data_IF_335886858796
#
_entry.id   IF_335886858796
#
_cell.length_a   1.000
_cell.length_b   1.000
_cell.length_c   1.000
_cell.angle_alpha   90.00
_cell.angle_beta   90.00
_cell.angle_gamma   90.00
#
_symmetry.space_group_name_H-M   'P 1'
#
loop_
_entity.id
_entity.type
_entity.pdbx_description
1 polymer ?
#
# COMPACT_ATOMS: atom_id res chain seq x y z
N UNK A 1 6.27 -24.10 13.27
CA UNK A 1 6.09 -22.59 13.13
C UNK A 1 6.03 -21.52 14.21
N UNK A 2 7.59 -20.99 14.58
CA UNK A 2 7.92 -19.99 15.34
C UNK A 2 7.04 -18.49 14.51
N UNK A 3 6.11 -18.07 14.55
CA UNK A 3 5.04 -17.37 13.95
C UNK A 3 5.76 -15.51 14.63
N UNK A 4 6.02 -16.01 15.97
CA UNK A 4 6.14 -14.93 16.94
C UNK A 4 7.62 -14.45 16.40
N UNK A 5 8.17 -13.37 17.13
CA UNK A 5 9.55 -12.37 16.83
C UNK A 5 10.03 -13.15 15.92
N UNK A 6 9.53 -13.15 14.59
CA UNK A 6 10.00 -13.48 13.52
C UNK A 6 9.73 -12.48 12.48
N UNK A 7 10.32 -12.01 11.83
CA UNK A 7 10.19 -11.31 9.88
C UNK A 7 8.61 -11.92 9.45
N UNK A 8 8.69 -13.21 9.56
CA UNK A 8 7.69 -13.57 8.55
C UNK A 8 6.21 -13.39 9.19
N UNK A 9 6.26 -13.52 10.45
CA UNK A 9 4.91 -13.21 11.37
C UNK A 9 4.84 -11.58 11.32
N UNK A 10 5.81 -10.67 11.40
CA UNK A 10 5.40 -9.31 11.38
C UNK A 10 4.95 -9.02 9.81
N UNK A 11 5.63 -9.39 9.23
CA UNK A 11 5.10 -9.05 7.68
C UNK A 11 3.41 -9.79 7.28
N UNK A 12 3.29 -11.13 7.95
CA UNK A 12 2.06 -11.45 7.88
C UNK A 12 0.53 -10.83 8.49
N UNK A 13 0.99 -10.20 9.93
CA UNK A 13 0.50 -9.40 10.74
C UNK A 13 0.19 -7.48 10.16
N UNK A 14 1.19 -7.13 9.17
CA UNK A 14 1.16 -5.98 8.64
C UNK A 14 0.35 -6.35 7.49
N UNK A 15 0.31 -7.01 6.30
CA UNK A 15 -0.60 -7.67 5.51
C UNK A 15 -1.92 -7.99 6.23
N UNK A 16 -2.20 -8.16 6.95
CA UNK A 16 -3.87 -8.39 7.92
C UNK A 16 -4.35 -7.32 7.82
N UNK A 17 -3.28 -6.21 8.71
CA UNK A 17 -3.98 -5.27 9.16
C UNK A 17 -4.08 -3.93 7.85
N UNK A 18 -3.13 -4.13 7.00
CA UNK A 18 -3.13 -3.21 5.40
C UNK A 18 -4.03 -3.62 4.84
N UNK A 19 -4.76 -4.60 5.00
CA UNK A 19 -5.00 -5.49 3.99
C UNK A 19 -6.75 -4.81 3.75
N UNK A 20 -7.42 -4.47 4.54
CA UNK A 20 -8.81 -3.46 4.58
C UNK A 20 -8.67 -2.18 4.10
N UNK A 21 -7.40 -1.68 3.92
CA UNK A 21 -6.50 -0.36 3.42
C UNK A 21 -6.64 0.00 1.60
N UNK A 22 -6.02 -1.68 1.68
CA UNK A 22 -5.88 -2.04 0.16
C UNK A 22 -7.46 -2.00 -0.45
N UNK A 23 -8.31 -2.58 -0.16
CA UNK A 23 -9.53 -3.24 -0.51
C UNK A 23 -10.05 -2.55 -0.77
N UNK A 24 -10.64 -1.29 0.57
CA UNK A 24 -11.26 0.03 0.26
C UNK A 24 -11.44 0.47 -1.14
N UNK A 25 -10.18 1.57 -1.09
CA UNK A 25 -10.01 2.57 -2.76
C UNK A 25 -10.47 1.21 -4.04
N UNK A 26 -9.79 0.49 -3.62
CA UNK A 26 -10.18 -0.85 -5.09
C UNK A 26 -11.81 -1.00 -5.38
N UNK A 27 -12.36 -1.64 -3.91
CA UNK A 27 -13.81 -1.50 -4.21
C UNK A 27 -14.58 -0.74 -4.51
N UNK A 28 -14.02 0.71 -4.08
CA UNK A 28 -14.56 1.77 -4.54
C UNK A 28 -14.76 2.07 -6.13
N UNK A 29 -13.03 1.74 -6.47
CA UNK A 29 -13.06 2.13 -8.08
C UNK A 29 -13.78 0.99 -8.96
N UNK A 30 -14.24 -0.02 -8.22
CA UNK A 30 -14.53 -1.20 -8.96
C UNK A 30 -16.23 -1.34 -8.79
N UNK A 31 -17.10 -0.78 -7.69
CA UNK A 31 -18.17 -0.10 -7.77
C UNK A 31 -18.85 1.25 -8.52
N UNK A 32 -17.52 2.06 -8.97
CA UNK A 32 -18.33 3.06 -9.92
C UNK A 32 -18.24 2.70 -11.16
N UNK A 33 -17.62 1.82 -11.49
CA UNK A 33 -17.76 1.02 -12.85
C UNK A 33 -19.35 0.93 -13.53
N UNK A 34 -19.43 1.52 -14.46
CA UNK A 34 -21.20 1.11 -15.11
C UNK A 34 -20.99 -0.04 -15.74
N UNK A 35 -21.99 -0.85 -15.57
CA UNK A 35 -22.10 -2.18 -16.16
C UNK A 35 -22.39 -2.04 -17.64
N UNK A 36 -22.87 -1.58 -18.17
CA UNK A 36 -23.27 -0.76 -19.55
C UNK A 36 -22.41 -1.10 -20.18
N UNK A 37 -20.90 -0.24 -20.07
CA UNK A 37 -19.65 -0.31 -20.87
C UNK A 37 -19.02 -1.77 -21.05
N UNK A 38 -19.87 -3.04 -20.38
CA UNK A 38 -19.50 -4.51 -20.25
C UNK A 38 -20.14 -5.52 -20.86
N UNK A 39 -22.04 -4.65 -20.75
CA UNK A 39 -22.89 -4.95 -21.84
C UNK A 39 -22.87 -4.39 -23.48
N UNK A 40 -21.94 -3.08 -23.82
CA UNK A 40 -21.93 -2.53 -24.83
C UNK A 40 -20.88 -3.40 -25.94
N UNK A 41 -19.78 -3.98 -24.94
CA UNK A 41 -18.81 -4.53 -25.53
C UNK A 41 -19.02 -6.04 -26.38
N UNK A 42 -20.05 -6.90 -25.41
CA UNK A 42 -20.43 -8.07 -25.18
C UNK A 42 -21.33 -7.96 -26.85
N UNK A 43 -22.07 -6.96 -26.51
CA UNK A 43 -23.16 -6.52 -28.04
C UNK A 43 -22.45 -6.34 -29.15
N UNK A 44 -20.90 -5.48 -29.37
CA UNK A 44 -20.08 -5.55 -30.07
C UNK A 44 -19.55 -6.94 -30.37
N UNK A 45 -19.80 -8.16 -29.96
CA UNK A 45 -18.90 -9.65 -30.11
C UNK A 45 -17.81 -9.50 -29.29
N UNK A 46 -17.69 -8.61 -28.27
CA UNK A 46 -16.41 -9.18 -27.25
C UNK A 46 -16.88 -10.40 -26.09
N UNK A 47 -16.09 -11.41 -26.26
CA UNK A 47 -16.26 -12.62 -25.46
C UNK A 47 -16.58 -11.88 -23.86
N UNK A 48 -17.38 -12.51 -22.93
CA UNK A 48 -17.74 -11.99 -21.43
C UNK A 48 -16.42 -12.02 -20.98
N UNK A 49 -14.91 -12.95 -20.67
CA UNK A 49 -13.33 -12.73 -20.41
C UNK A 49 -12.86 -11.28 -20.68
N UNK A 50 -12.70 -11.36 -22.26
CA UNK A 50 -12.66 -10.46 -22.93
C UNK A 50 -12.69 -8.83 -22.81
N UNK A 51 -14.15 -8.88 -22.37
CA UNK A 51 -14.51 -7.51 -21.57
C UNK A 51 -14.48 -7.18 -20.14
N UNK A 52 -14.36 -8.27 -19.23
CA UNK A 52 -13.27 -8.18 -18.38
C UNK A 52 -12.24 -7.33 -18.22
N UNK A 53 -11.23 -8.13 -19.39
CA UNK A 53 -10.02 -7.97 -18.86
C UNK A 53 -9.65 -6.45 -19.60
N UNK A 54 -10.09 -6.28 -20.46
CA UNK A 54 -10.14 -4.99 -21.75
C UNK A 54 -10.92 -4.14 -21.17
N UNK A 55 -11.82 -4.14 -20.21
CA UNK A 55 -12.71 -3.07 -20.19
C UNK A 55 -12.77 -2.71 -18.51
N UNK A 56 -13.02 -4.02 -17.49
CA UNK A 56 -13.73 -3.97 -16.28
C UNK A 56 -12.04 -3.62 -15.32
N UNK A 57 -10.78 -4.79 -15.54
CA UNK A 57 -9.75 -4.35 -15.41
C UNK A 57 -8.80 -3.63 -15.74
N UNK A 58 -9.40 -2.84 -16.57
CA UNK A 58 -8.35 -1.46 -17.06
C UNK A 58 -8.97 -0.08 -16.35
N UNK A 59 -10.50 -0.15 -16.11
CA UNK A 59 -11.37 0.90 -15.42
C UNK A 59 -10.54 0.67 -13.66
N UNK A 60 -10.68 -0.43 -13.17
CA UNK A 60 -10.21 -0.78 -11.58
C UNK A 60 -9.00 -0.61 -11.37
N UNK A 61 -7.93 -0.39 -12.30
CA UNK A 61 -6.78 0.09 -12.34
C UNK A 61 -6.40 1.11 -11.56
N UNK A 62 -7.19 2.73 -11.88
CA UNK A 62 -7.12 3.63 -10.83
C UNK A 62 -6.87 3.36 -9.38
N UNK A 63 -8.52 2.46 -8.92
CA UNK A 63 -8.35 2.24 -7.45
C UNK A 63 -7.41 0.82 -6.57
N UNK A 64 -6.81 0.34 -7.83
CA UNK A 64 -5.44 -0.84 -7.32
C UNK A 64 -4.36 0.43 -7.06
N UNK A 65 -3.93 1.22 -8.10
CA UNK A 65 -2.92 1.74 -7.93
C UNK A 65 -3.21 3.15 -6.44
N UNK A 66 -4.42 3.49 -6.27
CA UNK A 66 -4.55 4.07 -5.21
C UNK A 66 -4.57 3.77 -3.75
N UNK A 67 -4.75 2.32 -3.74
CA UNK A 67 -4.61 1.03 -2.73
C UNK A 67 -3.39 0.76 -2.41
N UNK A 68 -2.76 0.81 -3.56
CA UNK A 68 -0.98 0.27 -2.96
C UNK A 68 -0.56 1.34 -2.65
N UNK A 69 -0.66 2.38 -3.06
CA UNK A 69 0.11 4.12 -2.40
C UNK A 69 -0.26 4.50 -1.03
N UNK A 70 -1.59 4.29 -0.73
CA UNK A 70 -2.33 4.35 1.02
C UNK A 70 -1.55 3.35 1.75
N UNK A 71 -1.15 1.85 1.55
CA UNK A 71 -1.17 0.47 2.11
C UNK A 71 0.54 0.96 2.04
N UNK A 72 1.13 1.45 0.81
CA UNK A 72 2.68 1.43 1.50
C UNK A 72 2.89 2.76 1.94
N UNK A 73 2.60 4.16 1.91
CA UNK A 73 2.63 4.93 3.03
C UNK A 73 2.13 4.70 4.48
N UNK A 74 1.02 3.78 4.76
CA UNK A 74 0.67 3.33 5.79
C UNK A 74 1.58 2.21 6.07
N UNK A 75 2.67 1.46 5.69
CA UNK A 75 3.18 0.66 5.92
C UNK A 75 4.79 1.53 6.39
N UNK A 76 5.01 2.39 5.90
CA UNK A 76 6.21 3.42 6.12
C UNK A 76 6.26 3.64 7.69
N UNK A 77 4.72 4.22 7.79
CA UNK A 77 4.25 4.90 9.01
C UNK A 77 4.34 4.17 10.03
N UNK A 78 4.16 2.46 9.95
CA UNK A 78 4.01 1.55 11.06
C UNK A 78 5.00 0.85 11.92
N UNK A 79 4.60 1.38 13.28
CA UNK A 79 5.79 0.95 13.95
C UNK A 79 5.04 0.18 15.07
N UNK A 80 4.06 -0.01 15.48
CA UNK A 80 3.37 -1.14 16.64
C UNK A 80 3.81 -2.11 15.96
N UNK A 81 3.17 -2.72 15.04
CA UNK A 81 2.92 -4.34 14.29
C UNK A 81 4.70 -4.72 14.71
N UNK A 82 5.47 -4.13 13.94
CA UNK A 82 6.65 -4.76 13.57
C UNK A 82 7.48 -4.73 15.07
N UNK A 83 7.27 -3.91 16.34
CA UNK A 83 7.65 -3.48 17.65
C UNK A 83 7.07 -4.93 18.30
N UNK A 84 5.68 -5.14 18.17
CA UNK A 84 4.84 -6.35 18.90
C UNK A 84 5.36 -7.77 18.13
N UNK A 85 5.28 -7.63 16.88
CA UNK A 85 5.55 -9.04 15.93
C UNK A 85 7.50 -9.59 16.34
N UNK A 86 7.81 -8.47 15.78
CA UNK A 86 9.28 -8.78 15.31
C UNK A 86 10.01 -8.94 16.50
N UNK A 87 9.45 -8.88 17.83
CA UNK A 87 10.72 -9.49 19.03
C UNK A 87 11.86 -8.42 19.30
N UNK A 88 11.92 -7.11 18.48
CA UNK A 88 13.45 -6.28 18.48
C UNK A 88 14.12 -6.57 18.01
N UNK A 89 13.91 -7.80 16.93
CA UNK A 89 15.31 -8.08 15.76
C UNK A 89 15.20 -8.00 14.50
N UNK A 90 14.12 -7.21 14.22
CA UNK A 90 13.60 -6.31 12.94
C UNK A 90 13.24 -4.80 13.23
N UNK A 91 14.17 -3.82 13.04
CA UNK A 91 14.13 -2.48 12.89
C UNK A 91 13.73 -1.80 11.79
N UNK A 92 12.20 -1.41 11.52
CA UNK A 92 11.62 -0.95 10.57
C UNK A 92 12.22 0.78 10.75
N UNK A 93 12.26 1.55 9.07
CA UNK A 93 12.48 2.91 9.42
C UNK A 93 11.99 3.68 11.00
N UNK A 94 10.39 3.71 11.12
CA UNK A 94 9.33 4.30 12.11
C UNK A 94 10.29 3.75 13.33
N UNK A 95 10.63 2.71 13.46
CA UNK A 95 11.49 2.10 14.77
C UNK A 95 12.40 2.93 15.12
N UNK A 96 13.34 2.79 13.92
CA UNK A 96 14.74 3.72 14.26
C UNK A 96 14.85 4.88 14.52
N UNK A 97 13.83 6.05 14.53
CA UNK A 97 13.79 7.00 14.16
C UNK A 97 13.13 7.20 15.62
N UNK A 98 12.45 6.15 15.92
CA UNK A 98 11.93 6.09 17.72
C UNK A 98 13.02 6.02 19.12
N UNK A 99 13.77 4.78 18.34
CA UNK A 99 15.31 3.90 19.41
C UNK A 99 16.17 5.14 19.37
N UNK A 100 15.85 5.88 18.25
CA UNK A 100 17.00 7.60 18.27
C UNK A 100 16.62 8.31 18.98
N UNK A 101 15.90 8.64 18.88
CA UNK A 101 14.89 9.65 20.13
C UNK A 101 15.36 8.82 21.80
N UNK A 102 14.60 8.18 21.74
CA UNK A 102 14.56 7.19 23.08
C UNK A 102 16.07 6.98 23.53
N UNK A 103 16.96 6.15 23.46
CA UNK A 103 17.54 5.29 24.05
C UNK A 103 19.24 6.45 23.32
N UNK A 104 19.04 7.69 22.29
CA UNK A 104 20.66 8.36 22.18
C UNK A 104 20.07 9.66 22.44
N UNK A 105 18.95 10.02 22.31
CA UNK A 105 18.03 11.59 23.14
C UNK A 105 18.41 12.50 21.21
N UNK A 106 19.27 11.41 20.33
CA UNK A 106 19.68 12.25 19.17
C UNK A 106 18.63 12.83 18.13
N UNK A 107 18.07 13.74 18.68
CA UNK A 107 17.16 14.65 17.79
C UNK A 107 17.61 15.18 16.25
N UNK A 108 18.79 14.95 15.94
CA UNK A 108 19.88 15.72 14.67
C UNK A 108 18.95 14.36 13.68
N UNK A 109 19.73 13.25 13.93
CA UNK A 109 19.30 11.69 13.27
C UNK A 109 18.24 11.42 13.51
N UNK A 110 17.11 11.59 14.38
CA UNK A 110 15.58 11.37 14.25
C UNK A 110 14.95 12.44 12.94
N UNK A 111 15.45 13.19 13.25
CA UNK A 111 14.93 13.83 12.32
C UNK A 111 15.60 13.64 10.71
N UNK A 112 16.70 13.52 10.71
CA UNK A 112 17.22 13.49 9.24
C UNK A 112 16.58 12.28 8.49
N UNK A 113 16.26 11.17 9.78
CA UNK A 113 15.74 9.43 9.20
C UNK A 113 14.04 10.13 8.77
N UNK A 114 13.64 11.08 9.55
CA UNK A 114 12.09 10.99 9.30
C UNK A 114 12.32 12.16 8.24
N UNK A 115 12.72 13.25 7.74
CA UNK A 115 13.14 13.71 6.17
C UNK A 115 13.23 12.53 5.11
N UNK A 116 13.91 11.16 5.18
CA UNK A 116 14.12 10.40 4.22
C UNK A 116 12.93 9.34 4.00
N UNK A 117 12.21 9.39 4.98
CA UNK A 117 10.75 8.58 5.49
C UNK A 117 9.54 9.84 4.76
N UNK A 118 10.21 10.68 4.75
CA UNK A 118 8.96 11.77 3.72
C UNK A 118 9.60 11.99 2.44
N UNK A 119 10.19 12.10 2.09
CA UNK A 119 10.87 11.92 0.69
C UNK A 119 10.64 10.64 -0.09
N UNK A 120 10.88 9.47 0.12
CA UNK A 120 10.18 7.77 0.40
C UNK A 120 8.91 7.91 -0.17
N UNK A 121 7.82 8.96 0.43
CA UNK A 121 6.49 8.71 0.83
C UNK A 121 6.14 9.59 -0.48
N UNK A 122 7.16 10.54 -0.46
CA UNK A 122 6.63 11.76 -1.79
C UNK A 122 6.99 10.80 -3.47
N UNK A 123 8.07 10.18 -2.85
CA UNK A 123 8.50 10.07 -4.13
C UNK A 123 7.87 8.54 -4.66
N UNK A 124 6.74 8.19 -3.68
CA UNK A 124 6.22 7.25 -4.34
C UNK A 124 4.92 7.41 -4.69
N UNK A 125 4.40 8.34 -4.15
CA UNK A 125 3.35 8.92 -4.76
C UNK A 125 3.44 9.87 -5.83
N UNK A 126 4.73 10.34 -6.46
CA UNK A 126 4.81 10.99 -7.71
C UNK A 126 5.09 10.24 -8.89
N UNK A 127 5.95 8.98 -8.09
CA UNK A 127 5.97 7.75 -9.38
C UNK A 127 4.74 7.17 -9.97
N UNK A 128 3.28 6.70 -8.94
CA UNK A 128 2.30 6.58 -9.34
C UNK A 128 1.62 7.41 -9.62
N UNK A 129 1.47 8.83 -9.52
CA UNK A 129 0.18 9.67 -10.15
C UNK A 129 0.11 10.17 -11.62
N UNK A 130 2.10 9.73 -12.11
CA UNK A 130 1.79 9.77 -13.88
C UNK A 130 1.05 8.47 -14.36
N UNK A 131 1.10 7.34 -13.41
CA UNK A 131 0.21 6.34 -13.89
C UNK A 131 -1.40 6.56 -14.28
N UNK A 132 -2.06 7.41 -13.13
CA UNK A 132 -3.29 7.86 -12.99
C UNK A 132 -3.82 8.54 -14.13
N UNK A 133 -2.59 9.69 -14.54
CA UNK A 133 -3.21 10.71 -15.77
C UNK A 133 -2.70 10.03 -17.15
N UNK A 134 -2.57 9.00 -17.08
CA UNK A 134 -2.48 8.10 -18.65
C UNK A 134 -3.33 7.44 -18.81
N UNK A 135 -4.41 7.51 -18.21
CA UNK A 135 -6.14 6.49 -17.75
C UNK A 135 -7.04 7.20 -17.40
#
# INVERSE_FOLDING_TARGET
>A
LQLAHNLTGSLIGMVHILLPFFILPLFASMRSIDTNFIRAAISLGSTPRGAFWRIFFKMSLPGFFAGTVLVFVLALGTYVTPALLGGGKIQMLAQRIDSTIMLYSNWGAASALGVVLLILAFVTIWVFNPAFVLF
#
